data_IF_212993649848
#
_entry.id   IF_212993649848
#
_cell.length_a   1.000
_cell.length_b   1.000
_cell.length_c   1.000
_cell.angle_alpha   90.00
_cell.angle_beta   90.00
_cell.angle_gamma   90.00
#
_symmetry.space_group_name_H-M   'P 1'
#
loop_
_entity.id
_entity.type
_entity.pdbx_description
1 polymer ?
#
# COMPACT_ATOMS: atom_id res chain seq x y z
N UNK A 1 -12.85 28.07 -20.21
CA UNK A 1 -12.75 26.93 -20.92
C UNK A 1 -11.46 26.04 -20.33
N UNK A 2 -11.85 25.45 -18.46
CA UNK A 2 -10.86 24.72 -18.80
C UNK A 2 -10.70 23.42 -18.77
N UNK A 3 -9.51 22.72 -19.80
CA UNK A 3 -9.28 21.83 -20.40
C UNK A 3 -9.11 20.84 -18.53
N UNK A 4 -10.15 19.95 -18.28
CA UNK A 4 -9.53 18.66 -17.61
C UNK A 4 -8.35 18.18 -18.34
N UNK A 5 -6.94 17.93 -17.74
CA UNK A 5 -5.66 17.19 -18.19
C UNK A 5 -6.38 15.72 -17.95
N UNK A 6 -6.65 15.17 -19.29
CA UNK A 6 -6.55 14.04 -19.42
C UNK A 6 -5.02 13.51 -18.04
N UNK A 7 -5.20 12.01 -17.73
CA UNK A 7 -4.07 11.47 -17.25
C UNK A 7 -3.44 10.52 -18.51
N UNK A 8 -2.61 10.60 -18.90
CA UNK A 8 -2.18 9.97 -19.92
C UNK A 8 -1.35 9.16 -19.12
N UNK A 9 -1.68 7.97 -18.30
CA UNK A 9 -1.34 6.67 -17.77
C UNK A 9 -0.72 5.83 -18.82
N UNK A 10 0.73 5.93 -19.36
CA UNK A 10 0.84 5.49 -20.89
C UNK A 10 0.41 3.83 -19.51
N UNK A 11 0.02 3.15 -20.90
CA UNK A 11 -0.29 1.96 -20.80
C UNK A 11 0.85 0.87 -21.15
N UNK A 12 1.87 1.45 -20.61
CA UNK A 12 2.89 0.27 -20.11
C UNK A 12 2.37 -1.33 -19.34
N UNK A 13 2.95 -2.23 -20.61
CA UNK A 13 2.25 -3.73 -19.74
C UNK A 13 2.62 -3.98 -18.81
N UNK A 14 1.72 -4.47 -17.57
CA UNK A 14 2.07 -5.24 -16.48
C UNK A 14 3.11 -6.45 -16.42
N UNK A 15 3.74 -6.38 -15.46
CA UNK A 15 4.73 -7.56 -15.16
C UNK A 15 3.55 -8.03 -14.85
N UNK A 16 3.64 -9.89 -15.21
CA UNK A 16 2.85 -10.49 -14.61
C UNK A 16 3.54 -11.45 -14.49
N UNK A 17 3.56 -12.17 -12.66
CA UNK A 17 4.10 -13.25 -12.24
C UNK A 17 2.64 -14.28 -11.61
N UNK A 18 2.91 -14.90 -12.26
CA UNK A 18 2.00 -16.44 -11.71
C UNK A 18 2.70 -16.74 -10.90
N UNK A 19 2.07 -17.53 -9.86
CA UNK A 19 2.50 -17.46 -8.12
C UNK A 19 1.20 -18.90 -7.90
N UNK A 20 2.15 -20.00 -7.27
CA UNK A 20 1.47 -20.92 -6.49
C UNK A 20 -0.07 -20.00 -5.87
N UNK A 21 -1.64 -20.76 -6.10
CA UNK A 21 -2.73 -19.93 -5.45
C UNK A 21 -2.98 -18.29 -5.48
N UNK A 22 -1.90 -17.51 -6.85
CA UNK A 22 -2.03 -15.91 -6.84
C UNK A 22 -1.68 -15.67 -7.97
N UNK A 23 -2.44 -14.59 -8.77
CA UNK A 23 -1.26 -13.77 -9.40
C UNK A 23 -0.89 -12.59 -8.69
N UNK A 24 0.27 -11.94 -9.43
CA UNK A 24 0.99 -10.36 -8.93
C UNK A 24 1.02 -9.64 -9.93
N UNK A 25 0.74 -8.29 -10.54
CA UNK A 25 1.21 -7.88 -11.17
C UNK A 25 2.00 -6.38 -10.97
N UNK A 26 2.30 -6.21 -11.82
CA UNK A 26 3.47 -4.64 -11.37
C UNK A 26 3.57 -3.95 -12.92
N UNK A 27 3.15 -2.54 -12.39
CA UNK A 27 3.51 -1.61 -13.33
C UNK A 27 4.68 -0.77 -12.81
N UNK A 28 5.81 -0.98 -13.41
CA UNK A 28 6.47 0.22 -12.83
C UNK A 28 6.44 1.30 -12.74
N UNK A 29 6.25 2.02 -13.67
CA UNK A 29 5.96 3.22 -14.42
C UNK A 29 4.39 3.83 -14.33
N UNK A 30 3.58 3.59 -13.60
CA UNK A 30 1.96 3.93 -13.41
C UNK A 30 1.83 5.25 -13.17
N UNK A 31 2.62 5.82 -12.49
CA UNK A 31 2.73 7.38 -12.20
C UNK A 31 3.71 7.70 -12.88
N UNK A 32 3.93 8.94 -13.49
CA UNK A 32 4.92 9.94 -14.05
C UNK A 32 5.75 10.36 -13.13
N UNK A 33 7.28 10.34 -13.60
CA UNK A 33 8.63 10.59 -12.16
C UNK A 33 7.55 12.09 -11.90
N UNK A 34 7.39 13.05 -12.79
CA UNK A 34 7.37 14.32 -11.65
C UNK A 34 5.97 14.16 -10.99
N UNK A 35 5.07 13.73 -11.00
CA UNK A 35 4.05 13.50 -10.70
C UNK A 35 4.17 13.25 -9.11
N UNK A 36 5.31 12.01 -9.02
CA UNK A 36 5.81 11.79 -7.81
C UNK A 36 6.35 12.04 -7.10
N UNK A 37 7.32 13.17 -7.44
CA UNK A 37 8.27 14.12 -6.35
C UNK A 37 6.95 14.56 -5.74
N UNK A 38 6.33 15.44 -6.59
CA UNK A 38 5.13 16.70 -6.06
C UNK A 38 4.06 15.99 -5.00
N UNK A 39 3.91 14.20 -5.28
CA UNK A 39 2.81 14.33 -4.55
C UNK A 39 3.15 13.66 -3.50
N UNK A 40 4.80 12.81 -3.44
CA UNK A 40 5.04 12.29 -1.88
C UNK A 40 5.38 13.81 -1.07
N UNK A 41 5.95 15.10 -1.48
CA UNK A 41 6.42 16.28 -1.01
C UNK A 41 5.14 16.72 -0.27
N UNK A 42 4.01 17.07 -0.78
CA UNK A 42 3.04 17.42 -0.65
C UNK A 42 1.83 16.41 0.70
N UNK A 43 1.66 15.40 0.14
CA UNK A 43 1.67 13.90 1.44
C UNK A 43 2.07 14.20 2.72
N UNK A 44 3.52 14.02 2.49
CA UNK A 44 4.26 14.17 3.57
C UNK A 44 4.25 15.32 4.80
N UNK A 45 4.20 16.90 3.73
CA UNK A 45 3.57 17.82 4.94
C UNK A 45 2.48 18.09 5.21
N UNK A 46 1.29 17.61 4.47
CA UNK A 46 -0.23 17.76 4.70
C UNK A 46 -0.78 16.60 5.60
N UNK A 47 -0.47 15.37 5.54
CA UNK A 47 -1.23 14.26 6.18
C UNK A 47 -0.73 14.47 7.86
N UNK A 48 -1.70 14.14 8.38
CA UNK A 48 -1.62 13.75 10.20
C UNK A 48 -0.85 12.38 10.48
N UNK A 49 0.41 12.56 10.12
CA UNK A 49 1.20 11.25 10.13
C UNK A 49 0.94 10.67 11.84
N UNK A 50 0.58 9.85 12.14
CA UNK A 50 0.98 9.49 13.66
C UNK A 50 1.72 8.17 13.53
N UNK A 51 2.59 7.93 14.21
CA UNK A 51 3.44 6.38 15.22
C UNK A 51 2.93 5.94 16.48
N UNK A 52 2.32 4.70 16.05
CA UNK A 52 1.38 4.20 16.52
C UNK A 52 2.16 2.78 17.57
N UNK A 53 1.93 2.61 18.61
CA UNK A 53 2.58 1.44 19.64
C UNK A 53 1.89 0.19 19.62
N UNK A 54 2.56 -0.62 19.33
CA UNK A 54 2.09 -1.88 19.61
C UNK A 54 2.54 -2.55 20.54
N UNK A 55 1.69 -3.15 21.06
CA UNK A 55 2.14 -4.31 22.20
C UNK A 55 3.30 -5.75 21.62
N UNK A 56 4.46 -5.82 21.79
CA UNK A 56 4.92 -6.84 21.79
C UNK A 56 5.81 -7.33 23.31
N UNK A 57 5.79 -8.88 23.07
CA UNK A 57 6.27 -9.26 25.00
C UNK A 57 5.55 -8.38 26.02
N UNK A 58 4.47 -7.90 26.13
CA UNK A 58 3.33 -7.19 27.31
C UNK A 58 4.46 -5.62 27.14
N UNK A 59 4.97 -5.38 26.68
CA UNK A 59 5.62 -3.86 25.90
C UNK A 59 5.09 -3.04 24.61
N UNK A 60 4.67 -1.85 24.94
CA UNK A 60 4.17 -0.95 24.28
C UNK A 60 5.83 -0.33 23.49
N UNK A 61 5.90 -0.80 22.40
CA UNK A 61 6.97 -0.59 21.01
C UNK A 61 6.32 0.39 19.72
N UNK A 62 6.71 1.45 19.41
CA UNK A 62 7.10 2.11 18.52
C UNK A 62 6.97 1.48 17.50
N UNK A 63 5.93 1.25 16.52
CA UNK A 63 6.22 0.82 14.94
C UNK A 63 7.17 1.35 14.45
N UNK A 64 7.77 1.50 13.50
CA UNK A 64 9.37 1.89 13.15
C UNK A 64 9.21 2.63 11.74
N UNK A 65 7.29 3.32 12.01
CA UNK A 65 7.27 4.14 10.63
C UNK A 65 5.99 5.15 10.79
N UNK A 66 5.78 5.91 10.08
CA UNK A 66 4.50 6.33 10.55
C UNK A 66 3.66 6.39 9.55
N UNK A 67 2.02 5.92 9.89
CA UNK A 67 0.93 5.66 8.85
C UNK A 67 -0.47 6.54 8.93
N UNK A 68 -0.81 6.54 8.34
CA UNK A 68 -2.00 7.04 8.10
C UNK A 68 -3.45 6.06 7.91
N UNK A 69 -4.23 6.13 8.12
CA UNK A 69 -5.70 5.31 7.86
C UNK A 69 -6.44 6.44 7.34
N UNK A 70 -6.84 5.93 6.11
CA UNK A 70 -7.97 7.27 5.16
C UNK A 70 -8.93 6.45 4.64
N UNK A 71 -10.28 6.57 4.21
CA UNK A 71 -11.23 6.01 3.66
C UNK A 71 -12.72 6.57 4.09
N UNK A 72 -13.24 5.88 3.20
CA UNK A 72 -15.05 6.25 3.32
C UNK A 72 -15.47 6.08 4.64
N UNK A 73 -16.14 6.84 5.56
CA UNK A 73 -16.41 6.71 6.59
C UNK A 73 -17.01 5.64 7.28
N UNK A 74 -17.15 4.57 6.58
CA UNK A 74 -17.55 3.24 7.32
C UNK A 74 -16.12 2.66 7.25
N UNK A 75 -15.28 2.61 6.94
CA UNK A 75 -13.85 1.71 6.58
C UNK A 75 -13.17 2.05 7.88
N UNK A 76 -14.30 1.38 8.86
CA UNK A 76 -13.56 1.17 10.40
C UNK A 76 -12.38 -0.16 9.97
N UNK A 77 -11.16 -0.04 11.00
CA UNK A 77 -10.57 -1.21 10.90
C UNK A 77 -9.89 -1.45 12.27
N UNK A 78 -9.96 -2.54 12.95
CA UNK A 78 -9.55 -2.90 14.23
C UNK A 78 -8.43 -3.91 14.07
N UNK A 79 -7.19 -3.15 15.11
CA UNK A 79 -6.00 -3.88 14.96
C UNK A 79 -5.55 -3.54 16.49
N UNK A 80 -4.57 -4.60 16.83
CA UNK A 80 -4.48 -4.97 18.41
C UNK A 80 -5.73 -5.01 19.25
N UNK A 81 -6.79 -5.09 19.06
CA UNK A 81 -8.25 -4.53 19.92
C UNK A 81 -9.04 -3.09 19.92
N UNK A 82 -7.48 -2.13 19.19
CA UNK A 82 -8.32 -1.35 19.01
C UNK A 82 -9.09 -0.50 17.43
N UNK A 83 -9.85 -0.01 17.79
CA UNK A 83 -11.09 0.05 16.78
C UNK A 83 -10.64 1.70 16.08
N UNK A 84 -9.64 1.96 15.00
CA UNK A 84 -9.23 3.10 14.41
C UNK A 84 -10.46 3.57 13.40
N UNK A 85 -10.96 4.71 13.20
CA UNK A 85 -11.29 5.83 12.48
C UNK A 85 -10.57 5.61 11.16
N UNK A 86 -11.18 5.86 10.16
CA UNK A 86 -10.75 6.41 9.29
C UNK A 86 -10.69 7.98 9.10
N UNK A 87 -8.87 8.44 8.55
CA UNK A 87 -8.95 9.87 8.39
C UNK A 87 -9.89 10.15 7.00
N UNK A 88 -10.67 11.32 7.08
CA UNK A 88 -11.40 11.71 5.81
C UNK A 88 -10.11 11.61 4.66
N UNK A 89 -11.10 11.39 3.75
CA UNK A 89 -9.87 11.57 2.43
C UNK A 89 -9.40 13.00 1.94
N UNK A 90 -8.16 12.57 2.10
CA UNK A 90 -7.14 13.94 1.05
C UNK A 90 -7.30 13.61 -0.24
N UNK A 91 -7.78 14.98 -1.10
CA UNK A 91 -8.17 15.25 -2.47
C UNK A 91 -7.46 14.13 -3.28
N UNK A 92 -6.09 14.14 -3.40
CA UNK A 92 -5.28 13.70 -4.38
C UNK A 92 -5.29 12.36 -3.97
N UNK A 93 -5.75 11.59 -2.62
CA UNK A 93 -5.86 10.19 -2.28
C UNK A 93 -6.92 9.54 -2.94
N UNK A 94 -7.95 10.46 -3.08
CA UNK A 94 -9.11 10.51 -3.60
C UNK A 94 -9.51 10.06 -4.78
N UNK A 95 -8.93 10.48 -5.26
CA UNK A 95 -8.26 10.86 -6.98
C UNK A 95 -7.99 9.65 -7.65
N UNK A 96 -6.37 9.40 -6.37
CA UNK A 96 -5.96 7.77 -6.63
C UNK A 96 -6.59 6.91 -6.86
N UNK A 97 -7.39 7.11 -6.27
CA UNK A 97 -8.42 5.14 -5.42
C UNK A 97 -9.26 5.11 -6.83
N UNK A 98 -9.82 6.55 -6.79
CA UNK A 98 -11.21 6.36 -7.98
C UNK A 98 -10.17 6.11 -9.73
N UNK A 99 -9.26 6.38 -9.65
CA UNK A 99 -8.59 6.03 -10.84
C UNK A 99 -8.17 4.72 -11.23
N UNK A 100 -7.50 4.52 -9.57
CA UNK A 100 -7.22 2.94 -9.81
C UNK A 100 -8.33 1.89 -9.52
N UNK A 101 -9.59 2.41 -8.85
CA UNK A 101 -10.69 1.53 -8.93
C UNK A 101 -10.70 1.10 -10.88
N UNK A 102 -10.95 2.42 -11.70
CA UNK A 102 -11.71 2.57 -13.12
C UNK A 102 -10.50 1.48 -13.43
N UNK A 103 -8.88 1.69 -13.34
CA UNK A 103 -7.74 1.44 -14.03
C UNK A 103 -7.80 -0.49 -13.99
N UNK A 104 -7.98 -1.05 -12.61
CA UNK A 104 -8.22 -2.30 -11.92
C UNK A 104 -9.38 -3.22 -12.09
N UNK A 105 -10.45 -1.83 -12.86
CA UNK A 105 -12.11 -2.55 -13.25
C UNK A 105 -12.33 -3.47 -11.21
N UNK A 106 -11.99 -2.61 -10.27
CA UNK A 106 -11.97 -2.92 -8.99
C UNK A 106 -12.10 -2.19 -7.87
N UNK A 107 -13.09 -2.11 -6.68
CA UNK A 107 -13.31 -0.92 -6.25
C UNK A 107 -11.75 -0.67 -4.77
N UNK A 108 -12.12 0.39 -4.88
CA UNK A 108 -11.02 0.75 -3.85
C UNK A 108 -11.65 1.66 -2.84
N UNK A 109 -12.02 1.85 -1.37
CA UNK A 109 -12.86 2.92 -0.82
C UNK A 109 -12.10 2.89 0.56
N UNK A 110 -10.84 2.51 0.86
CA UNK A 110 -9.86 2.84 1.85
C UNK A 110 -8.45 2.51 1.66
N UNK A 111 -7.42 3.12 2.30
CA UNK A 111 -5.87 3.24 2.33
C UNK A 111 -5.63 3.11 3.26
N UNK A 112 -4.02 2.40 3.78
CA UNK A 112 -3.34 2.56 4.46
C UNK A 112 -1.95 3.23 3.88
N UNK A 113 -1.76 4.52 4.40
CA UNK A 113 -0.42 5.36 4.01
C UNK A 113 0.61 4.60 5.22
N UNK A 114 1.65 4.65 4.52
CA UNK A 114 2.92 3.82 5.21
C UNK A 114 4.13 4.58 5.18
N UNK A 115 5.05 5.73 5.95
CA UNK A 115 5.84 6.54 5.52
C UNK A 115 6.83 5.62 5.95
N UNK A 116 7.96 5.73 5.48
CA UNK A 116 9.85 5.30 5.56
C UNK A 116 10.24 6.20 5.40
N UNK A 117 10.94 6.07 7.06
CA UNK A 117 11.84 7.81 6.70
C UNK A 117 12.95 7.59 6.10
N UNK A 118 13.26 6.06 5.99
CA UNK A 118 14.76 5.54 5.56
C UNK A 118 14.58 3.77 5.16
N UNK A 119 15.74 3.65 4.99
CA UNK A 119 15.86 2.05 5.01
C UNK A 119 16.20 1.01 6.04
N UNK A 120 16.33 2.16 7.39
CA UNK A 120 16.09 1.33 8.73
C UNK A 120 14.78 0.89 9.20
N UNK A 121 13.81 1.58 8.76
CA UNK A 121 11.87 1.60 8.70
C UNK A 121 12.17 0.61 8.08
N UNK A 122 11.12 -0.54 8.58
CA UNK A 122 10.94 -1.69 7.66
C UNK A 122 9.55 -2.01 8.21
N UNK A 123 8.90 -3.48 7.52
CA UNK A 123 8.01 -3.91 8.00
C UNK A 123 8.37 -5.59 7.91
N UNK A 124 7.65 -6.34 8.62
CA UNK A 124 8.32 -7.75 9.12
C UNK A 124 7.08 -8.24 8.06
N UNK A 125 7.44 -10.35 8.13
CA UNK A 125 6.68 -10.50 7.33
C UNK A 125 5.19 -10.48 8.16
N UNK A 126 4.57 -10.32 7.20
CA UNK A 126 2.77 -10.17 7.32
C UNK A 126 1.63 -10.75 6.33
N UNK A 127 0.54 -10.68 6.19
CA UNK A 127 -0.53 -10.61 5.12
C UNK A 127 -1.54 -9.26 5.43
N UNK A 128 -1.90 -9.50 4.12
CA UNK A 128 -3.21 -8.05 5.03
C UNK A 128 -4.18 -8.78 5.05
N UNK A 129 -4.55 -9.38 6.21
CA UNK A 129 -6.00 -10.12 6.55
C UNK A 129 -6.71 -9.90 7.69
N UNK A 130 -6.58 -8.23 8.07
CA UNK A 130 -7.79 -8.17 8.97
C UNK A 130 -8.78 -8.69 8.25
N UNK A 131 -9.99 -8.60 9.43
CA UNK A 131 -11.55 -9.21 9.10
C UNK A 131 -11.87 -8.53 8.35
N UNK A 132 -12.52 -7.28 8.34
CA UNK A 132 -12.95 -6.39 7.83
C UNK A 132 -12.96 -6.01 5.94
N UNK A 133 -11.62 -6.80 5.69
CA UNK A 133 -10.95 -6.52 4.34
C UNK A 133 -11.87 -7.95 3.80
N UNK A 134 -12.53 -8.61 4.69
CA UNK A 134 -12.90 -10.39 4.01
C UNK A 134 -12.02 -11.46 4.12
N UNK A 135 -12.36 -12.39 3.39
CA UNK A 135 -11.72 -13.47 3.29
C UNK A 135 -10.85 -13.51 2.26
N UNK A 136 -10.75 -13.04 1.20
CA UNK A 136 -9.46 -13.20 -0.14
C UNK A 136 -9.23 -11.73 -0.85
N UNK A 137 -8.95 -10.65 -0.06
CA UNK A 137 -8.82 -9.07 -0.60
C UNK A 137 -7.97 -9.12 -1.68
N UNK A 138 -8.47 -8.54 -2.78
CA UNK A 138 -7.28 -7.67 -3.46
C UNK A 138 -6.88 -6.11 -3.08
N UNK A 139 -5.67 -6.53 -3.17
CA UNK A 139 -5.09 -5.36 -2.58
C UNK A 139 -3.87 -4.45 -3.87
N UNK A 140 -4.14 -3.31 -4.00
CA UNK A 140 -3.35 -2.59 -4.79
C UNK A 140 -2.46 -1.69 -3.66
N UNK A 141 -1.44 -1.42 -4.33
CA UNK A 141 0.32 -0.81 -3.36
C UNK A 141 0.82 0.10 -4.56
N UNK A 142 0.86 1.10 -4.21
CA UNK A 142 1.52 2.69 -4.87
C UNK A 142 2.67 2.88 -4.08
N UNK A 143 4.35 2.94 -4.53
CA UNK A 143 5.04 3.46 -4.09
C UNK A 143 5.77 4.87 -4.71
N UNK A 144 6.30 5.57 -3.77
CA UNK A 144 6.17 6.85 -3.84
C UNK A 144 7.73 7.26 -3.37
N UNK A 145 9.05 8.11 -3.69
CA UNK A 145 10.07 7.67 -3.24
C UNK A 145 11.05 6.84 -3.44
N UNK A 146 11.65 6.44 -2.46
CA UNK A 146 13.05 5.38 -2.23
C UNK A 146 12.85 4.20 -2.95
N UNK A 147 13.22 3.23 -4.15
CA UNK A 147 13.12 2.36 -4.35
C UNK A 147 13.54 1.56 -2.75
N UNK A 148 12.83 0.53 -2.92
CA UNK A 148 12.82 -0.61 -1.55
C UNK A 148 12.51 -2.13 -2.11
N UNK A 149 12.82 -2.73 -1.69
CA UNK A 149 13.17 -4.06 -2.10
C UNK A 149 11.79 -4.44 -1.42
N UNK A 150 10.31 -4.98 -2.11
CA UNK A 150 9.47 -6.44 -1.39
C UNK A 150 9.65 -7.57 -1.62
N UNK A 151 9.69 -8.48 -0.57
CA UNK A 151 9.92 -9.74 -0.45
C UNK A 151 8.36 -10.32 -0.63
N UNK A 152 8.39 -11.33 -1.21
CA UNK A 152 6.81 -12.24 -1.06
C UNK A 152 7.56 -13.92 -0.72
N UNK A 153 6.93 -14.77 0.78
CA UNK A 153 7.61 -16.10 0.75
C UNK A 153 5.84 -16.99 0.54
N UNK A 154 5.57 -17.77 0.16
CA UNK A 154 4.85 -19.12 0.58
C UNK A 154 4.69 -19.41 1.83
N UNK A 155 3.81 -19.97 2.51
CA UNK A 155 2.81 -19.86 3.68
C UNK A 155 3.89 -21.53 3.76
N UNK A 156 3.38 -22.33 3.10
CA UNK A 156 3.67 -23.62 3.17
C UNK A 156 4.41 -24.10 1.91
N UNK A 157 5.18 -23.75 1.33
CA UNK A 157 6.05 -24.21 -0.02
C UNK A 157 7.75 -23.08 -0.22
N UNK A 158 8.02 -24.02 -0.88
CA UNK A 158 9.47 -22.99 -0.92
C UNK A 158 9.56 -22.19 -2.02
N UNK A 159 8.60 -21.42 -1.75
CA UNK A 159 8.27 -20.33 -3.00
C UNK A 159 9.05 -18.93 -2.24
N UNK A 160 9.53 -18.15 -3.24
CA UNK A 160 9.79 -16.78 -3.04
C UNK A 160 9.96 -15.87 -4.04
N UNK A 161 9.32 -14.47 -4.14
CA UNK A 161 9.33 -13.57 -5.19
C UNK A 161 10.01 -12.23 -3.94
N UNK A 162 10.96 -11.57 -5.15
CA UNK A 162 11.43 -10.52 -4.82
C UNK A 162 11.23 -9.35 -5.62
N UNK A 163 10.71 -8.29 -5.69
CA UNK A 163 10.39 -7.32 -6.15
C UNK A 163 11.20 -5.75 -5.64
N UNK A 164 11.37 -5.12 -6.74
CA UNK A 164 12.07 -3.81 -6.37
C UNK A 164 11.30 -2.75 -6.95
N UNK A 165 10.27 -1.93 -6.01
CA UNK A 165 8.85 -1.30 -5.54
C UNK A 165 9.78 0.01 -5.88
N UNK A 166 9.94 0.82 -7.04
CA UNK A 166 10.21 2.13 -7.48
C UNK A 166 9.60 3.33 -7.05
N UNK A 167 9.97 4.54 -7.60
CA UNK A 167 8.82 5.55 -6.95
C UNK A 167 7.92 5.61 -8.49
N UNK A 168 6.84 5.50 -8.36
CA UNK A 168 5.56 5.45 -9.36
C UNK A 168 4.96 4.11 -9.47
N UNK A 169 6.14 2.96 -9.54
CA UNK A 169 5.46 2.16 -9.54
C UNK A 169 3.69 1.56 -8.73
N UNK A 170 2.96 0.91 -9.42
CA UNK A 170 1.58 -0.02 -8.65
C UNK A 170 2.09 -1.78 -8.72
N UNK A 171 1.39 -2.32 -7.71
CA UNK A 171 1.42 -3.41 -7.35
C UNK A 171 -0.04 -4.24 -7.15
N UNK A 172 0.12 -5.22 -7.86
CA UNK A 172 -1.61 -5.44 -7.54
C UNK A 172 -0.87 -7.14 -7.02
N UNK A 173 -1.84 -7.09 -5.53
CA UNK A 173 -1.69 -8.29 -5.24
C UNK A 173 -3.39 -8.73 -5.48
N UNK A 174 -3.55 -9.57 -5.82
CA UNK A 174 -4.53 -10.46 -6.30
C UNK A 174 -5.18 -11.42 -5.48
N UNK A 175 -6.49 -12.18 -5.46
CA UNK A 175 -6.63 -13.28 -4.83
C UNK A 175 -5.84 -14.65 -4.57
N UNK A 176 -5.95 -15.02 -3.50
CA UNK A 176 -4.90 -15.87 -2.88
C UNK A 176 -3.82 -15.15 -2.04
N UNK A 177 -3.54 -14.18 -2.48
CA UNK A 177 -1.95 -13.48 -2.11
C UNK A 177 -2.48 -13.58 -0.71
N UNK A 178 -2.97 -13.08 0.17
CA UNK A 178 -3.26 -12.64 1.35
C UNK A 178 -3.25 -13.58 2.51
N UNK A 179 -3.86 -14.78 2.24
CA UNK A 179 -4.20 -16.10 2.26
C UNK A 179 -3.10 -17.29 2.21
N UNK A 180 -2.38 -17.01 1.63
CA UNK A 180 -1.04 -18.06 1.02
C UNK A 180 0.68 -17.52 1.31
N UNK A 181 0.70 -16.48 1.34
CA UNK A 181 1.36 -15.98 1.05
C UNK A 181 1.93 -14.70 2.16
N UNK A 182 2.67 -14.51 2.52
CA UNK A 182 3.69 -13.45 3.64
C UNK A 182 4.85 -12.56 2.62
N UNK A 183 3.94 -11.55 2.89
CA UNK A 183 5.33 -10.37 2.58
C UNK A 183 6.06 -9.41 3.38
N UNK A 184 6.84 -8.92 3.06
CA UNK A 184 7.41 -7.59 3.56
C UNK A 184 8.08 -6.91 3.04
N UNK A 185 8.56 -5.86 3.35
CA UNK A 185 9.65 -4.63 3.40
C UNK A 185 10.99 -4.51 4.30
N UNK A 186 11.95 -5.33 3.87
CA UNK A 186 13.23 -5.44 4.41
C UNK A 186 13.69 -4.16 4.94
N UNK A 187 14.70 -4.24 6.05
CA UNK A 187 15.69 -3.31 6.05
C UNK A 187 16.95 -3.54 5.22
N UNK A 188 17.00 -1.82 4.81
CA UNK A 188 17.90 -2.08 3.49
C UNK A 188 18.68 -0.27 3.87
N UNK A 189 19.78 -0.71 5.01
CA UNK A 189 20.28 0.41 5.76
C UNK A 189 21.18 1.31 4.87
N UNK A 190 21.46 1.05 3.54
CA UNK A 190 22.47 2.07 2.43
C UNK A 190 20.71 3.36 1.87
N UNK A 191 19.68 2.99 2.11
CA UNK A 191 18.33 3.81 1.53
C UNK A 191 18.37 4.78 2.63
N UNK A 192 18.94 6.21 2.21
CA UNK A 192 18.64 7.29 3.31
C UNK A 192 17.57 8.38 3.12
N UNK A 193 17.04 8.01 2.07
CA UNK A 193 15.75 8.99 1.64
C UNK A 193 14.78 7.92 1.70
N UNK A 194 13.41 9.23 2.08
CA UNK A 194 12.25 8.79 2.44
C UNK A 194 11.41 7.84 1.15
N UNK A 195 10.85 6.86 2.03
CA UNK A 195 9.28 6.17 0.92
C UNK A 195 8.36 6.35 1.51
N UNK A 196 7.10 6.59 0.98
CA UNK A 196 5.92 6.85 0.93
C UNK A 196 4.89 5.17 0.25
N UNK A 197 4.33 4.83 0.96
CA UNK A 197 3.39 3.80 -0.06
C UNK A 197 1.98 3.66 0.53
N UNK A 198 1.13 3.87 -0.25
CA UNK A 198 -0.14 3.80 -0.31
C UNK A 198 -0.77 2.31 -0.59
N UNK A 199 -1.35 1.79 0.30
CA UNK A 199 -2.03 0.34 0.08
C UNK A 199 -3.40 0.40 0.22
N UNK A 200 -4.43 0.94 -0.82
CA UNK A 200 -5.58 0.44 -1.14
C UNK A 200 -6.54 -0.75 -1.25
N UNK A 201 -7.39 -0.36 -0.51
CA UNK A 201 -7.75 -1.76 -0.33
C UNK A 201 -9.90 -1.19 -0.12
N UNK A 202 -10.56 -2.53 -0.34
CA UNK A 202 -12.02 -2.49 0.13
C UNK A 202 -12.53 -3.09 1.34
N UNK A 203 -13.25 -2.30 1.95
CA UNK A 203 -14.32 -2.40 2.96
C UNK A 203 -15.81 -2.79 2.92
N UNK A 204 -16.27 -3.98 2.24
CA UNK A 204 -17.86 -4.12 2.28
C UNK A 204 -18.27 -3.19 3.78
N UNK A 205 -19.32 -2.28 2.87
CA UNK A 205 -20.20 -1.55 3.86
C UNK A 205 -21.58 -2.80 4.57
N UNK A 206 -21.01 -2.99 5.83
CA UNK A 206 -21.92 -3.76 6.16
C UNK A 206 -22.88 -2.90 6.84
N UNK A 207 -24.08 -2.61 5.93
CA UNK A 207 -25.57 -1.83 6.82
C UNK A 207 -25.87 -3.03 7.66
#
# INVERSE_FOLDING_TARGET
>A
MTRQRHSDNQQSPAQQFILPDTCIRLWPDWLLPEQTTVLLSQLQQQLPWAQDSIMMFGKAVKIPRKQVWMGDAHCHYRYSGTRFAPTPWHPQVQAMAQQLSAFLQQPFNCVLLNLYADGEQHMGWHADNEVELGHDPIIASVSLGASRRFELKHRRQSWQLNLDLTSGSLLLMEQGCQLNWLHRLPKQSKVKQPRLNLTFRYIKNTL
#
